data_IF_733259609099
#
_entry.id   IF_733259609099
#
_cell.length_a   1.000
_cell.length_b   1.000
_cell.length_c   1.000
_cell.angle_alpha   90.00
_cell.angle_beta   90.00
_cell.angle_gamma   90.00
#
_symmetry.space_group_name_H-M   'P 1'
#
loop_
_entity.id
_entity.type
_entity.pdbx_description
1 polymer ?
#
# COMPACT_ATOMS: atom_id res chain seq x y z
N UNK A 1 9.07 -15.95 -1.84
CA UNK A 1 8.52 -14.45 -2.22
C UNK A 1 7.93 -14.18 -2.34
N UNK A 2 6.50 -14.56 -3.15
CA UNK A 2 4.93 -14.64 -2.68
C UNK A 2 4.41 -14.07 -1.23
N UNK A 3 5.07 -15.13 -0.60
CA UNK A 3 4.15 -15.00 0.77
C UNK A 3 4.57 -13.79 1.33
N UNK A 4 5.53 -13.34 1.18
CA UNK A 4 6.33 -11.52 1.86
C UNK A 4 5.44 -10.64 1.24
N UNK A 5 5.50 -10.79 -0.54
CA UNK A 5 4.43 -10.04 -0.68
C UNK A 5 2.95 -9.72 -0.77
N UNK A 6 2.02 -11.01 -0.06
CA UNK A 6 1.26 -10.95 0.37
C UNK A 6 1.17 -10.93 1.45
N UNK A 7 1.70 -10.86 2.31
CA UNK A 7 1.90 -10.22 3.71
C UNK A 7 1.92 -8.78 4.01
N UNK A 8 2.49 -8.23 3.08
CA UNK A 8 3.11 -6.72 2.77
C UNK A 8 1.67 -6.45 2.01
N UNK A 9 0.93 -6.68 1.01
CA UNK A 9 -0.22 -6.32 0.33
C UNK A 9 -1.25 -6.32 1.60
N UNK A 10 -1.29 -7.54 2.56
CA UNK A 10 -2.45 -7.96 3.50
C UNK A 10 -2.56 -6.70 4.74
N UNK A 11 -1.09 -6.07 4.86
CA UNK A 11 -0.87 -4.73 5.81
C UNK A 11 -1.41 -3.35 4.96
N UNK A 12 -1.21 -2.96 3.58
CA UNK A 12 -1.25 -2.40 2.70
C UNK A 12 -2.98 -1.60 2.32
N UNK A 13 -3.44 -3.05 1.97
CA UNK A 13 -5.19 -2.89 2.24
C UNK A 13 -5.65 -2.79 3.96
N UNK A 14 -5.40 -3.56 4.76
CA UNK A 14 -5.76 -3.30 6.37
C UNK A 14 -5.64 -1.84 6.72
N UNK A 15 -4.06 -1.10 6.22
CA UNK A 15 -4.19 0.35 6.53
C UNK A 15 -5.36 1.49 5.63
N UNK A 16 -5.61 1.02 4.57
CA UNK A 16 -6.57 1.26 3.39
C UNK A 16 -7.94 1.87 4.37
N UNK A 17 -8.13 0.03 4.68
CA UNK A 17 -9.94 -0.13 5.57
C UNK A 17 -9.39 0.88 6.59
N UNK A 18 -8.27 0.72 7.32
CA UNK A 18 -7.89 2.03 8.71
C UNK A 18 -8.38 3.28 8.64
N UNK A 19 -7.60 3.88 7.58
CA UNK A 19 -8.42 5.20 7.12
C UNK A 19 -9.43 5.63 7.05
N UNK A 20 -10.36 4.21 5.52
CA UNK A 20 -11.71 4.99 5.17
C UNK A 20 -12.65 4.74 6.45
N UNK A 21 -12.56 3.92 7.75
CA UNK A 21 -12.91 3.70 8.71
C UNK A 21 -12.36 4.68 10.20
N UNK A 22 -12.12 5.20 9.34
CA UNK A 22 -11.36 6.88 10.24
C UNK A 22 -11.04 6.18 11.79
N UNK A 23 -9.88 5.17 11.38
CA UNK A 23 -9.67 4.21 12.84
C UNK A 23 -8.08 5.01 13.30
N UNK A 24 -8.10 5.42 14.35
CA UNK A 24 -7.12 6.61 14.59
C UNK A 24 -6.09 5.16 15.09
N UNK A 25 -5.18 5.75 15.25
CA UNK A 25 -3.69 4.86 15.64
C UNK A 25 -3.92 4.53 17.36
N UNK A 26 -4.69 4.74 18.06
CA UNK A 26 -5.28 4.37 19.38
C UNK A 26 -5.56 3.62 19.55
N UNK A 27 -5.89 2.96 18.10
CA UNK A 27 -6.18 1.03 18.47
C UNK A 27 -5.16 0.18 18.22
N UNK A 28 -4.77 -0.34 18.98
CA UNK A 28 -3.39 -1.42 18.98
C UNK A 28 -3.31 -1.99 17.27
N UNK A 29 -4.04 -2.00 16.63
CA UNK A 29 -4.41 -2.66 15.43
C UNK A 29 -3.98 -1.28 14.88
N UNK A 30 -4.30 -0.43 14.77
CA UNK A 30 -3.73 0.96 13.82
C UNK A 30 -2.58 1.64 14.23
N UNK A 31 -2.08 1.46 15.41
CA UNK A 31 -0.94 1.85 15.58
C UNK A 31 0.09 0.32 15.28
N UNK A 32 0.27 -0.76 15.14
CA UNK A 32 0.73 -1.70 14.39
C UNK A 32 1.20 -1.24 12.77
N UNK A 33 -0.23 -1.50 12.12
CA UNK A 33 -0.42 -1.19 10.70
C UNK A 33 0.46 0.32 10.45
N UNK A 34 0.28 1.91 11.51
CA UNK A 34 0.89 2.96 10.50
C UNK A 34 2.62 2.80 11.22
N UNK A 35 2.64 1.95 11.89
CA UNK A 35 4.08 2.06 12.17
C UNK A 35 5.06 1.30 11.49
N UNK A 36 4.72 -0.15 10.67
CA UNK A 36 4.79 -1.16 9.62
C UNK A 36 4.97 -0.19 8.66
N UNK A 37 3.78 0.65 8.05
CA UNK A 37 3.37 1.45 7.07
C UNK A 37 4.67 3.22 7.26
N UNK A 38 4.56 3.75 7.89
CA UNK A 38 5.29 4.68 8.30
C UNK A 38 6.33 4.96 7.44
N UNK A 39 7.91 4.09 7.31
CA UNK A 39 9.14 4.18 6.83
C UNK A 39 8.70 4.30 5.09
N UNK A 40 7.34 3.57 5.02
CA UNK A 40 7.25 3.26 3.47
C UNK A 40 6.53 4.80 2.87
N UNK A 41 5.68 5.56 3.54
CA UNK A 41 4.88 6.52 3.41
C UNK A 41 5.55 7.99 4.05
N UNK A 42 6.76 7.58 4.65
CA UNK A 42 7.43 8.86 4.33
C UNK A 42 8.73 9.05 3.19
N UNK A 43 8.76 7.98 2.73
CA UNK A 43 9.87 8.12 1.84
C UNK A 43 8.88 8.63 0.04
N UNK A 44 7.57 7.89 0.53
CA UNK A 44 6.34 8.43 -0.62
C UNK A 44 6.26 9.92 -0.28
N UNK A 45 6.21 10.78 1.23
CA UNK A 45 6.02 11.82 1.67
C UNK A 45 7.29 12.88 0.87
N UNK A 46 7.96 12.57 0.60
CA UNK A 46 9.06 13.27 -0.04
C UNK A 46 8.18 13.98 -2.05
N UNK A 47 7.25 13.65 -2.26
CA UNK A 47 7.18 13.41 -3.66
C UNK A 47 6.14 14.72 -3.04
N UNK A 48 6.60 16.12 -3.62
CA UNK A 48 5.65 17.04 -3.83
C UNK A 48 3.57 16.68 -4.18
N UNK A 49 2.65 16.98 -3.14
CA UNK A 49 1.41 16.48 -3.15
C UNK A 49 0.72 14.91 -3.11
N UNK A 50 2.09 15.08 -2.13
CA UNK A 50 1.51 13.40 -1.70
C UNK A 50 0.10 13.20 -0.43
N UNK A 51 0.52 14.15 0.45
CA UNK A 51 -0.46 14.20 1.45
C UNK A 51 -1.92 15.13 1.37
N UNK A 52 -1.84 15.15 0.06
CA UNK A 52 -3.50 15.89 -0.42
C UNK A 52 -4.40 14.61 -0.04
N UNK A 53 -5.24 14.91 0.63
CA UNK A 53 -6.43 14.11 0.93
C UNK A 53 -7.79 13.82 -0.34
N UNK A 54 -7.61 13.08 -0.50
CA UNK A 54 -8.61 12.79 -1.99
C UNK A 54 -9.82 12.30 -1.82
N UNK A 55 -10.24 11.06 -0.36
CA UNK A 55 -11.06 10.20 -0.63
C UNK A 55 -11.20 9.56 0.52
N UNK A 56 -12.36 9.85 1.64
CA UNK A 56 -12.45 9.42 2.69
C UNK A 56 -11.26 9.09 3.63
N UNK A 57 -10.66 10.20 3.56
CA UNK A 57 -9.61 10.69 4.56
C UNK A 57 -8.22 9.89 3.61
N UNK A 58 -8.33 9.41 2.66
CA UNK A 58 -6.99 8.93 1.72
C UNK A 58 -6.42 9.94 1.24
N UNK A 59 -5.08 9.77 1.25
CA UNK A 59 -4.47 10.78 1.01
C UNK A 59 -3.86 9.93 -0.46
N UNK A 60 -2.99 10.94 -1.31
CA UNK A 60 -2.89 10.29 -2.55
C UNK A 60 -1.47 9.63 -2.50
N UNK A 61 -0.86 9.46 -1.27
CA UNK A 61 0.26 8.61 -0.65
C UNK A 61 -0.41 7.02 -0.77
N UNK A 62 -1.65 7.13 0.05
CA UNK A 62 -2.19 5.96 0.55
C UNK A 62 -2.88 5.49 -0.96
N UNK A 63 -3.54 5.98 -1.73
CA UNK A 63 -3.68 5.33 -2.99
C UNK A 63 -3.03 4.75 -4.10
N UNK A 64 -1.29 5.51 -3.58
CA UNK A 64 -0.27 5.31 -4.43
C UNK A 64 0.09 3.77 -3.90
N UNK A 65 0.15 3.64 -2.82
CA UNK A 65 0.95 3.03 -2.12
C UNK A 65 -0.15 1.88 -2.61
N UNK A 66 -1.68 1.49 -2.38
CA UNK A 66 -2.37 1.09 -2.36
C UNK A 66 -2.02 0.52 -4.44
N UNK A 67 -2.02 1.39 -4.95
CA UNK A 67 -1.98 0.85 -6.83
C UNK A 67 -0.83 -0.19 -6.95
N UNK A 68 0.07 0.20 -6.03
CA UNK A 68 1.77 -0.83 -6.68
C UNK A 68 1.19 -1.92 -6.10
N UNK A 69 0.15 -2.68 -5.61
CA UNK A 69 -0.20 -3.71 -5.34
C UNK A 69 -0.86 -4.99 -6.13
N UNK A 70 -1.84 -3.67 -7.17
CA UNK A 70 -2.13 -4.34 -8.65
C UNK A 70 -0.78 -4.68 -9.64
N UNK A 71 -0.32 -3.11 -9.81
CA UNK A 71 0.80 -3.37 -10.71
C UNK A 71 1.68 -4.13 -10.53
N UNK A 72 2.21 -4.48 -9.37
CA UNK A 72 3.09 -5.35 -8.79
C UNK A 72 2.85 -6.72 -9.70
N UNK A 73 1.37 -7.21 -9.26
CA UNK A 73 1.22 -8.37 -9.95
C UNK A 73 1.03 -8.27 -11.13
N UNK A 74 0.41 -7.29 -12.12
CA UNK A 74 0.03 -7.16 -13.68
C UNK A 74 1.81 -7.28 -14.27
N UNK A 75 2.79 -6.45 -13.44
CA UNK A 75 4.09 -6.68 -13.83
C UNK A 75 4.80 -8.21 -13.99
N UNK A 76 4.30 -8.68 -13.25
CA UNK A 76 4.31 -10.53 -12.82
C UNK A 76 3.81 -11.19 -13.81
N UNK A 77 2.51 -10.90 -14.08
CA UNK A 77 1.58 -11.49 -15.02
C UNK A 77 2.64 -11.25 -16.55
N UNK A 78 2.89 -10.14 -17.18
CA UNK A 78 3.58 -9.12 -18.04
C UNK A 78 4.93 -9.83 -18.55
N UNK A 79 5.65 -10.02 -16.96
CA UNK A 79 7.20 -10.36 -17.45
C UNK A 79 7.13 -12.00 -17.74
N UNK A 80 5.84 -12.57 -17.08
CA UNK A 80 6.11 -14.06 -16.54
C UNK A 80 5.49 -15.06 -18.02
N UNK A 81 4.97 -14.20 -18.39
CA UNK A 81 4.48 -14.60 -19.96
C UNK A 81 5.44 -14.34 -21.19
N UNK A 82 6.62 -14.18 -20.98
CA UNK A 82 7.93 -14.02 -21.94
C UNK A 82 8.54 -15.18 -21.88
N UNK A 83 8.80 -16.02 -21.31
CA UNK A 83 9.42 -17.34 -20.98
C UNK A 83 8.51 -18.43 -22.01
N UNK A 84 7.32 -18.51 -22.48
CA UNK A 84 6.78 -19.94 -23.08
C UNK A 84 6.87 -19.54 -24.36
N UNK A 85 8.19 -19.80 -25.07
CA UNK A 85 8.29 -19.61 -26.51
C UNK A 85 9.75 -20.38 -26.79
N UNK A 86 9.97 -21.39 -26.46
CA UNK A 86 10.70 -22.54 -26.96
C UNK A 86 10.58 -23.91 -26.31
#
# INVERSE_FOLDING_TARGET
>A
MLTAFAAVGAVIVLRTVLVVLDVSDRIWIGQFVYRLTGPVTELLAIIPGGDRTLFAGLTTLDITLLALLPLFVLGIIATGGRNDSR
#
